data_IF_536916654886
#
_entry.id   IF_536916654886
#
_cell.length_a   1.000
_cell.length_b   1.000
_cell.length_c   1.000
_cell.angle_alpha   90.00
_cell.angle_beta   90.00
_cell.angle_gamma   90.00
#
_symmetry.space_group_name_H-M   'P 1'
#
loop_
_entity.id
_entity.type
_entity.pdbx_description
1 polymer ?
#
# COMPACT_ATOMS: atom_id res chain seq x y z
N UNK A 1 -10.98 -3.62 12.55
CA UNK A 1 -10.16 -4.81 11.40
C UNK A 1 -9.30 -4.16 10.04
N UNK A 2 -10.39 -3.95 9.58
CA UNK A 2 -10.12 -3.84 8.21
C UNK A 2 -9.23 -2.50 7.53
N UNK A 3 -9.37 -0.96 8.50
CA UNK A 3 -8.21 -0.37 8.40
C UNK A 3 -6.95 -0.92 9.01
N UNK A 4 -6.35 -2.25 9.77
CA UNK A 4 -5.26 -2.50 10.06
C UNK A 4 -5.29 -3.36 8.90
N UNK A 5 -5.72 -4.11 8.02
CA UNK A 5 -5.39 -4.77 6.83
C UNK A 5 -4.72 -4.23 6.12
N UNK A 6 -5.76 -3.14 5.63
CA UNK A 6 -5.45 -2.39 4.77
C UNK A 6 -3.71 -1.38 4.68
N UNK A 7 -3.48 -1.14 6.33
CA UNK A 7 -2.09 -1.36 6.65
C UNK A 7 -1.18 -2.04 6.31
N UNK A 8 -1.45 -3.36 6.69
CA UNK A 8 -0.66 -4.61 6.44
C UNK A 8 -0.16 -4.73 4.67
N UNK A 9 -1.20 -4.15 3.62
CA UNK A 9 -1.72 -4.54 2.09
C UNK A 9 -0.71 -3.51 1.69
N UNK A 10 -1.32 -2.31 2.28
CA UNK A 10 -0.08 -1.04 1.52
C UNK A 10 1.30 -1.42 1.92
N UNK A 11 1.73 -1.82 3.30
CA UNK A 11 3.26 -2.32 3.44
C UNK A 11 3.81 -2.99 2.84
N UNK A 12 2.49 -4.35 2.60
CA UNK A 12 3.55 -5.89 1.39
C UNK A 12 3.86 -5.01 -0.12
N UNK A 13 2.75 -4.36 -0.45
CA UNK A 13 2.15 -3.69 -1.46
C UNK A 13 3.70 -2.59 -1.79
N UNK A 14 4.19 -1.78 -0.90
CA UNK A 14 5.30 -0.81 -1.23
C UNK A 14 6.76 -1.91 -0.81
N UNK A 15 6.33 -3.02 0.11
CA UNK A 15 7.54 -3.90 0.16
C UNK A 15 8.04 -4.15 -1.33
N UNK A 16 7.04 -4.81 -2.13
CA UNK A 16 7.07 -5.60 -3.25
C UNK A 16 7.37 -4.67 -4.51
N UNK A 17 6.98 -3.53 -4.14
CA UNK A 17 7.21 -1.97 -5.34
C UNK A 17 8.72 -1.59 -5.03
N UNK A 18 9.27 -1.47 -3.92
CA UNK A 18 10.60 -1.19 -3.89
C UNK A 18 11.13 -2.80 -4.11
N UNK A 19 11.38 -3.60 -4.31
CA UNK A 19 12.17 -4.73 -5.07
C UNK A 19 12.21 -4.61 -6.22
N UNK A 20 10.29 -4.21 -6.91
CA UNK A 20 10.39 -3.91 -8.33
C UNK A 20 11.43 -2.96 -8.88
N UNK A 21 11.32 -1.90 -8.32
CA UNK A 21 11.86 -0.77 -8.49
C UNK A 21 13.49 -0.85 -8.78
N UNK A 22 14.17 -1.87 -7.85
CA UNK A 22 15.84 -2.78 -7.89
C UNK A 22 15.83 -3.24 -9.44
N UNK A 23 14.94 -4.33 -9.93
CA UNK A 23 14.73 -4.72 -11.10
C UNK A 23 14.82 -3.98 -12.09
N UNK A 24 13.53 -3.08 -12.25
CA UNK A 24 13.64 -1.48 -12.56
C UNK A 24 14.75 -1.10 -13.46
N UNK A 25 15.33 -0.67 -11.92
CA UNK A 25 16.66 0.18 -11.98
C UNK A 25 17.91 -0.51 -12.59
N UNK A 26 18.04 -2.08 -12.61
CA UNK A 26 19.31 -2.82 -13.10
C UNK A 26 18.79 -3.01 -14.86
N UNK A 27 17.58 -2.81 -15.36
CA UNK A 27 17.41 -3.22 -16.58
C UNK A 27 17.62 -1.86 -17.21
N UNK A 28 17.58 -0.78 -16.62
CA UNK A 28 17.43 0.69 -17.08
C UNK A 28 18.84 0.87 -16.78
N UNK A 29 20.10 0.50 -15.94
CA UNK A 29 21.12 0.94 -16.02
C UNK A 29 22.05 -0.05 -17.38
N UNK A 30 21.13 -1.07 -17.53
CA UNK A 30 21.83 -2.13 -19.03
C UNK A 30 21.63 -1.33 -20.13
N UNK A 31 20.53 -0.18 -20.04
CA UNK A 31 20.37 0.79 -21.37
C UNK A 31 21.56 2.12 -21.28
N UNK A 32 22.65 2.08 -20.00
CA UNK A 32 22.97 2.91 -20.22
C UNK A 32 22.59 4.37 -19.52
N UNK A 33 21.04 4.09 -18.94
CA UNK A 33 20.26 4.94 -18.46
C UNK A 33 21.05 5.32 -17.14
N UNK A 34 21.63 6.60 -16.31
CA UNK A 34 21.71 6.43 -14.81
C UNK A 34 20.39 5.95 -14.07
N UNK A 35 20.11 5.66 -13.27
CA UNK A 35 18.93 5.56 -12.43
C UNK A 35 19.78 5.71 -10.74
N UNK A 36 19.36 6.40 -10.22
CA UNK A 36 19.78 6.90 -8.79
C UNK A 36 19.11 6.45 -7.57
N UNK A 37 18.94 5.28 -7.14
CA UNK A 37 18.25 4.72 -6.08
C UNK A 37 18.74 5.43 -4.53
N UNK A 38 18.13 5.97 -4.00
CA UNK A 38 18.66 6.69 -3.02
C UNK A 38 17.78 6.42 -1.42
N UNK A 39 18.21 5.77 -0.81
CA UNK A 39 17.36 5.60 0.65
C UNK A 39 15.93 6.42 1.24
N UNK A 40 16.39 7.76 1.00
CA UNK A 40 15.42 8.74 1.07
C UNK A 40 14.38 8.63 0.31
N UNK A 41 14.34 8.26 -1.23
CA UNK A 41 13.24 8.01 -1.87
C UNK A 41 12.43 6.55 -1.84
N UNK A 42 13.57 5.32 -1.27
CA UNK A 42 13.21 4.30 -1.07
C UNK A 42 12.02 4.47 0.21
N UNK A 43 12.27 4.82 1.43
CA UNK A 43 11.76 4.90 2.38
C UNK A 43 10.27 5.92 2.49
N UNK A 44 10.46 6.93 1.29
CA UNK A 44 9.57 8.01 1.18
C UNK A 44 8.63 7.08 0.80
N UNK A 45 8.83 6.40 -0.61
CA UNK A 45 7.39 5.71 -1.55
C UNK A 45 7.14 4.54 -0.64
N UNK A 46 8.09 4.06 0.54
CA UNK A 46 7.21 2.55 1.31
C UNK A 46 6.42 3.57 2.39
N UNK A 47 6.54 4.57 2.53
CA UNK A 47 5.66 5.53 3.89
C UNK A 47 4.22 6.02 3.15
N UNK A 48 4.76 6.68 1.94
CA UNK A 48 3.72 7.14 0.53
C UNK A 48 2.78 5.62 0.62
N UNK A 49 3.18 4.72 0.45
CA UNK A 49 2.58 3.43 -0.10
C UNK A 49 1.48 2.83 1.43
N UNK A 50 1.96 2.73 2.56
CA UNK A 50 1.50 2.57 4.01
C UNK A 50 0.06 3.70 3.68
N UNK A 51 0.16 5.10 3.49
CA UNK A 51 -0.77 5.76 3.47
C UNK A 51 -1.80 6.18 2.37
N UNK A 52 -1.41 5.68 1.36
CA UNK A 52 -2.50 5.71 0.37
C UNK A 52 -3.45 4.09 0.54
N UNK A 53 -2.39 3.56 0.98
CA UNK A 53 -3.18 1.88 1.41
C UNK A 53 -4.37 2.23 2.91
N UNK A 54 -3.79 3.35 3.68
CA UNK A 54 -5.07 3.35 4.90
C UNK A 54 -6.49 4.14 4.24
N UNK A 55 -5.47 5.18 3.59
CA UNK A 55 -6.62 6.21 2.85
C UNK A 55 -7.88 5.46 1.80
N UNK A 56 -6.83 4.40 1.29
CA UNK A 56 -8.11 3.81 0.29
C UNK A 56 -9.12 2.83 1.27
N UNK A 57 -8.66 2.31 2.14
CA UNK A 57 -9.20 1.38 3.14
C UNK A 57 -9.95 2.08 4.36
N UNK A 58 -10.24 3.75 4.89
CA UNK A 58 -11.02 4.31 5.66
C UNK A 58 -12.79 4.19 4.83
N UNK A 59 -12.54 4.28 3.39
CA UNK A 59 -13.43 4.73 2.97
C UNK A 59 -14.69 3.17 3.40
N UNK A 60 -14.20 2.05 3.19
CA UNK A 60 -14.96 0.33 2.90
C UNK A 60 -14.97 0.38 4.57
N UNK A 61 -14.05 0.87 5.61
CA UNK A 61 -14.36 0.61 6.72
C UNK A 61 -15.29 1.63 7.64
N UNK A 62 -15.40 2.82 6.98
CA UNK A 62 -16.30 3.63 7.47
C UNK A 62 -17.87 2.66 7.17
N UNK A 63 -18.10 2.48 5.68
CA UNK A 63 -19.38 1.89 5.35
C UNK A 63 -19.44 0.68 6.61
N UNK A 64 -18.59 -0.18 7.04
CA UNK A 64 -18.61 -1.56 7.60
C UNK A 64 -19.11 -0.74 9.18
N UNK A 65 -18.40 -0.34 9.38
CA UNK A 65 -18.81 0.20 10.89
C UNK A 65 -20.02 0.97 11.19
N UNK A 66 -20.91 1.23 10.05
CA UNK A 66 -22.24 2.15 10.13
C UNK A 66 -23.29 1.42 9.56
N UNK A 67 -22.98 -0.01 9.71
CA UNK A 67 -24.11 -0.72 9.59
C UNK A 67 -24.70 -1.48 10.85
N UNK A 68 -25.86 -1.12 10.96
CA UNK A 68 -26.76 -1.47 12.06
C UNK A 68 -26.52 -2.79 12.97
N UNK A 69 -26.16 -2.97 13.83
CA UNK A 69 -25.84 -4.90 14.23
C UNK A 69 -27.62 -5.52 13.88
N UNK A 70 -28.60 -5.46 14.05
CA UNK A 70 -29.68 -5.87 13.79
C UNK A 70 -29.91 -6.01 12.73
N UNK A 71 -29.29 -4.83 11.46
CA UNK A 71 -29.17 -5.86 9.87
C UNK A 71 -28.20 -6.40 9.59
N UNK A 72 -26.58 -5.92 10.02
CA UNK A 72 -25.93 -7.13 10.00
C UNK A 72 -26.36 -8.72 10.41
N UNK A 73 -27.32 -8.94 11.54
CA UNK A 73 -27.43 -10.21 12.14
C UNK A 73 -29.05 -10.72 11.29
N UNK A 74 -29.44 -10.14 10.45
CA UNK A 74 -30.42 -10.66 9.87
C UNK A 74 -30.19 -11.20 8.54
N UNK A 75 -29.29 -10.56 8.10
CA UNK A 75 -28.61 -11.38 6.88
C UNK A 75 -27.78 -12.51 6.84
N UNK A 76 -27.81 -12.62 7.97
CA UNK A 76 -27.27 -14.65 8.19
C UNK A 76 -28.47 -15.58 7.60
#
# INVERSE_FOLDING_TARGET
>A
MFLCEAGIIGFVGGLLGVALSFIVASVLNSFSVPVLLTPELLLGGLFFSIIIGIIAGIAPARNAASIPPVEALKYE
#
